data_IF_820283173071
#
_entry.id   IF_820283173071
#
_cell.length_a   1.000
_cell.length_b   1.000
_cell.length_c   1.000
_cell.angle_alpha   90.00
_cell.angle_beta   90.00
_cell.angle_gamma   90.00
#
_symmetry.space_group_name_H-M   'P 1'
#
loop_
_entity.id
_entity.type
_entity.pdbx_description
1 polymer ?
#
# COMPACT_ATOMS: atom_id res chain seq x y z
N UNK A 1 -6.54 5.50 -11.75
CA UNK A 1 -7.81 5.71 -11.54
C UNK A 1 -7.77 6.86 -12.19
N UNK A 2 -8.86 7.44 -12.72
CA UNK A 2 -9.36 8.52 -13.45
C UNK A 2 -10.25 9.58 -12.86
N UNK A 3 -10.29 10.66 -12.73
CA UNK A 3 -10.99 12.05 -12.83
C UNK A 3 -11.27 12.97 -13.66
N UNK A 4 -12.50 13.29 -14.09
CA UNK A 4 -12.58 14.19 -15.61
C UNK A 4 -11.64 14.00 -16.51
N UNK A 5 -11.32 12.53 -16.60
CA UNK A 5 -10.25 12.13 -18.02
C UNK A 5 -8.92 12.19 -17.50
N UNK A 6 -8.43 13.00 -16.38
CA UNK A 6 -6.92 13.02 -15.92
C UNK A 6 -6.66 11.96 -14.97
N UNK A 7 -5.57 11.40 -14.67
CA UNK A 7 -5.20 10.16 -14.10
C UNK A 7 -4.91 10.62 -12.50
N UNK A 8 -5.75 10.38 -11.61
CA UNK A 8 -5.97 10.62 -10.33
C UNK A 8 -4.79 9.93 -9.80
N UNK A 9 -4.84 8.83 -9.74
CA UNK A 9 -3.78 7.85 -9.24
C UNK A 9 -3.92 6.48 -9.62
N UNK A 10 -2.53 5.80 -9.20
CA UNK A 10 -2.41 4.35 -10.23
C UNK A 10 -1.56 3.75 -9.16
N UNK A 11 -1.85 2.56 -8.92
CA UNK A 11 -0.24 1.66 -8.60
C UNK A 11 0.26 0.58 -9.10
N UNK A 12 1.02 -0.09 -8.75
CA UNK A 12 1.73 -1.08 -9.62
C UNK A 12 2.08 -2.31 -8.16
N UNK A 13 0.97 -3.64 -8.88
CA UNK A 13 1.28 -4.98 -8.47
C UNK A 13 2.05 -5.80 -8.56
N UNK A 14 3.01 -6.67 -8.13
CA UNK A 14 4.08 -7.29 -8.58
C UNK A 14 4.19 -8.30 -6.86
N UNK A 15 4.77 -9.25 -7.37
CA UNK A 15 5.50 -10.24 -6.77
C UNK A 15 6.32 -10.05 -5.59
N UNK A 16 5.96 -10.14 -4.40
CA UNK A 16 6.39 -9.99 -3.64
C UNK A 16 7.60 -10.67 -3.14
N UNK A 17 7.55 -11.79 -3.26
CA UNK A 17 8.21 -13.22 -3.25
C UNK A 17 8.87 -14.01 -4.19
N UNK A 18 9.39 -15.24 -4.27
CA UNK A 18 9.38 -15.83 -5.06
C UNK A 18 9.63 -17.08 -4.13
N UNK A 19 9.51 -18.55 -5.51
CA UNK A 19 9.37 -19.75 -4.74
C UNK A 19 8.26 -20.08 -3.97
N UNK A 20 8.61 -20.78 -2.59
CA UNK A 20 7.39 -21.28 -1.54
C UNK A 20 6.35 -19.85 -1.09
N UNK A 21 7.39 -18.68 -0.73
CA UNK A 21 6.76 -17.52 -0.71
C UNK A 21 6.39 -16.45 -2.23
N UNK A 22 5.71 -17.03 -2.88
CA UNK A 22 5.26 -16.49 -4.52
C UNK A 22 3.84 -16.18 -4.74
N UNK A 23 2.87 -16.29 -3.77
CA UNK A 23 1.76 -16.19 -3.01
C UNK A 23 1.81 -14.91 -2.43
N UNK A 24 2.62 -14.12 -2.05
CA UNK A 24 2.68 -12.93 -1.61
C UNK A 24 2.48 -11.77 -2.93
N UNK A 25 1.87 -10.91 -2.49
CA UNK A 25 2.27 -9.74 -3.60
C UNK A 25 2.54 -8.51 -2.88
N UNK A 26 3.13 -7.31 -3.53
CA UNK A 26 3.19 -6.17 -2.85
C UNK A 26 2.65 -5.29 -3.71
N UNK A 27 2.04 -3.89 -3.38
CA UNK A 27 1.76 -3.07 -4.15
C UNK A 27 1.96 -2.11 -4.01
N UNK A 28 2.70 -0.98 -4.54
CA UNK A 28 2.94 0.68 -4.52
C UNK A 28 1.87 1.33 -4.97
N UNK A 29 1.11 2.58 -4.31
CA UNK A 29 0.13 3.68 -4.71
C UNK A 29 1.01 4.77 -4.99
N UNK A 30 0.49 5.45 -6.14
CA UNK A 30 0.95 6.85 -6.39
C UNK A 30 -0.42 7.77 -6.61
N UNK A 31 -0.78 8.90 -5.40
CA UNK A 31 -2.19 9.28 -6.07
C UNK A 31 -1.59 10.73 -6.33
N UNK A 32 -2.47 11.56 -7.30
CA UNK A 32 -2.24 13.01 -7.55
C UNK A 32 -2.40 13.74 -6.84
N UNK A 33 -1.46 14.69 -6.19
CA UNK A 33 -1.48 16.00 -5.21
C UNK A 33 -2.84 16.66 -5.43
N UNK A 34 -3.13 16.42 -6.75
CA UNK A 34 -4.08 17.79 -6.89
C UNK A 34 -5.83 17.40 -6.58
N UNK A 35 -5.64 15.65 -6.72
CA UNK A 35 -6.68 15.08 -6.32
C UNK A 35 -7.17 14.30 -5.16
N UNK A 36 -5.70 14.41 -4.17
CA UNK A 36 -6.32 14.22 -3.04
C UNK A 36 -7.05 14.31 -1.97
N UNK A 37 -7.64 13.61 -1.05
CA UNK A 37 -9.14 14.14 -0.69
C UNK A 37 -10.57 13.52 -1.18
N UNK A 38 -10.36 13.17 -2.21
CA UNK A 38 -11.33 12.77 -2.65
C UNK A 38 -11.41 10.70 -2.94
N UNK A 39 -10.95 10.95 -2.04
CA UNK A 39 -10.93 8.84 -1.48
C UNK A 39 -10.22 8.13 -3.25
N UNK A 40 -9.24 9.00 -3.56
CA UNK A 40 -8.51 7.90 -4.83
C UNK A 40 -8.12 6.87 -4.25
N UNK A 41 -7.21 7.31 -2.79
CA UNK A 41 -6.45 6.10 -2.39
C UNK A 41 -7.12 4.92 -2.04
N UNK A 42 -8.42 5.20 -1.19
CA UNK A 42 -9.03 3.85 -1.00
C UNK A 42 -9.26 2.97 -1.83
N UNK A 43 -10.12 3.67 -3.20
CA UNK A 43 -10.45 2.72 -4.62
C UNK A 43 -9.29 2.12 -5.00
N UNK A 44 -7.95 2.92 -5.32
CA UNK A 44 -6.74 2.01 -5.88
C UNK A 44 -6.42 0.61 -4.85
N UNK A 45 -6.74 0.90 -3.61
CA UNK A 45 -6.45 -0.09 -2.23
C UNK A 45 -7.64 -1.22 -2.69
N UNK A 46 -8.70 -0.76 -2.42
CA UNK A 46 -10.02 -1.91 -3.21
C UNK A 46 -9.44 -2.55 -4.43
N UNK A 47 -8.98 -1.94 -5.27
CA UNK A 47 -8.99 -2.25 -6.62
C UNK A 47 -7.97 -3.01 -7.00
N UNK A 48 -6.77 -2.85 -6.22
CA UNK A 48 -5.38 -3.62 -5.87
C UNK A 48 -5.66 -5.03 -5.37
N UNK A 49 -6.56 -5.25 -4.15
CA UNK A 49 -7.13 -6.12 -3.58
C UNK A 49 -7.78 -7.04 -4.51
N UNK A 50 -8.96 -6.81 -5.53
CA UNK A 50 -9.88 -7.45 -5.99
C UNK A 50 -8.59 -7.82 -7.23
N UNK A 51 -7.71 -7.35 -7.63
CA UNK A 51 -6.68 -7.44 -8.61
C UNK A 51 -5.68 -8.45 -8.42
N UNK A 52 -5.34 -8.32 -6.93
CA UNK A 52 -4.37 -9.42 -6.62
C UNK A 52 -5.24 -10.75 -6.11
N UNK A 53 -6.40 -10.45 -5.82
CA UNK A 53 -7.31 -12.08 -5.73
C UNK A 53 -7.51 -12.88 -7.52
N UNK A 54 -7.61 -11.98 -8.29
CA UNK A 54 -7.61 -12.49 -9.37
C UNK A 54 -6.94 -13.07 -10.26
N UNK A 55 -5.32 -12.59 -9.60
CA UNK A 55 -4.31 -13.05 -10.07
C UNK A 55 -3.95 -14.32 -9.55
N UNK A 56 -4.35 -14.65 -8.53
CA UNK A 56 -4.15 -15.48 -8.01
C UNK A 56 -3.28 -15.89 -6.65
N UNK A 57 -2.84 -14.32 -5.87
CA UNK A 57 -2.23 -14.14 -4.85
C UNK A 57 -3.30 -14.13 -3.70
N UNK A 58 -2.39 -14.51 -2.79
CA UNK A 58 -3.07 -15.23 -1.52
C UNK A 58 -3.03 -14.11 -0.04
N UNK A 59 -2.33 -13.00 -0.37
CA UNK A 59 -1.76 -12.07 0.53
C UNK A 59 -1.00 -11.25 0.02
N UNK A 60 -1.78 -10.31 0.23
CA UNK A 60 -1.24 -8.73 -0.13
C UNK A 60 -0.51 -7.72 0.98
N UNK A 61 0.60 -7.43 0.89
CA UNK A 61 1.98 -7.23 1.75
C UNK A 61 2.26 -5.41 1.46
N UNK A 62 2.21 -5.04 2.30
CA UNK A 62 2.95 -3.40 2.25
C UNK A 62 4.24 -3.39 3.51
N UNK A 63 5.67 -3.24 2.29
CA UNK A 63 6.89 -3.69 3.26
C UNK A 63 7.18 -2.60 3.72
N UNK A 64 6.83 -1.23 3.26
CA UNK A 64 7.11 -0.16 4.02
C UNK A 64 6.38 1.18 4.28
N UNK A 65 5.43 1.05 5.37
CA UNK A 65 4.60 2.08 5.42
C UNK A 65 5.22 3.21 6.53
N UNK A 66 5.01 4.40 6.39
CA UNK A 66 6.30 5.27 7.15
C UNK A 66 5.22 5.46 8.03
N UNK A 67 5.90 5.50 9.88
CA UNK A 67 5.43 5.84 10.88
C UNK A 67 4.37 7.42 10.90
N UNK A 68 4.70 8.32 10.27
CA UNK A 68 4.20 9.52 9.92
C UNK A 68 2.87 9.60 8.86
N UNK A 69 2.67 8.50 8.18
CA UNK A 69 1.73 8.65 7.06
C UNK A 69 0.19 8.36 8.31
N UNK A 70 -0.15 8.87 9.24
CA UNK A 70 -1.28 8.72 9.52
C UNK A 70 -2.64 8.32 8.93
N UNK A 71 -2.77 9.15 7.37
CA UNK A 71 -3.88 8.79 6.37
C UNK A 71 -3.97 6.93 5.75
N UNK A 72 -2.56 7.20 5.37
CA UNK A 72 -2.52 5.69 5.08
C UNK A 72 -2.53 4.36 6.36
N UNK A 73 -1.95 4.86 7.40
CA UNK A 73 -3.08 3.84 8.36
C UNK A 73 -3.69 4.29 8.73
N UNK A 74 -5.09 4.77 8.85
CA UNK A 74 -6.02 4.75 8.86
C UNK A 74 -6.75 4.28 8.15
N UNK A 75 -6.15 4.24 6.79
CA UNK A 75 -6.99 3.59 5.31
C UNK A 75 -6.72 2.19 5.54
N UNK A 76 -5.48 1.75 5.48
CA UNK A 76 -5.41 0.25 5.92
C UNK A 76 -5.78 -0.59 7.07
N UNK A 77 -5.97 -0.20 8.25
CA UNK A 77 -6.93 -0.70 9.26
C UNK A 77 -8.00 -0.56 9.12
N UNK A 78 -9.35 0.37 8.41
CA UNK A 78 -10.23 0.64 7.92
C UNK A 78 -10.37 -0.69 6.76
N UNK A 79 -9.49 -0.80 5.84
CA UNK A 79 -9.54 -1.89 4.99
C UNK A 79 -8.99 -3.30 5.47
N UNK A 80 -9.08 -3.35 6.64
CA UNK A 80 -8.74 -4.67 7.34
C UNK A 80 -7.11 -5.28 7.24
N UNK A 81 -6.00 -4.19 6.97
CA UNK A 81 -4.89 -5.16 7.05
C UNK A 81 -4.76 -5.03 7.99
N UNK A 82 -3.82 -6.12 8.87
CA UNK A 82 -3.29 -5.84 10.09
C UNK A 82 -1.59 -5.48 10.38
N UNK A 83 -0.87 -4.99 11.43
CA UNK A 83 0.33 -4.87 11.42
C UNK A 83 0.96 -5.98 11.64
N UNK A 84 1.96 -6.01 10.93
CA UNK A 84 2.91 -7.61 11.07
C UNK A 84 4.05 -7.01 12.75
N UNK A 85 5.02 -6.12 12.24
CA UNK A 85 5.86 -5.56 12.93
C UNK A 85 6.16 -4.12 12.47
N UNK A 86 7.08 -3.71 13.25
CA UNK A 86 8.28 -2.42 12.94
C UNK A 86 9.32 -2.56 12.45
N UNK A 87 9.88 -1.73 11.63
CA UNK A 87 11.66 -1.44 11.52
C UNK A 87 11.75 -0.67 12.17
N UNK A 88 12.68 0.18 12.99
CA UNK A 88 13.27 0.94 13.42
C UNK A 88 14.06 1.89 12.39
N UNK A 89 13.53 3.21 12.12
CA UNK A 89 14.95 4.13 11.54
C UNK A 89 15.04 3.35 9.73
N UNK A 90 13.56 2.43 9.48
CA UNK A 90 13.87 2.07 8.37
C UNK A 90 13.49 2.68 6.86
N UNK A 91 13.18 4.64 7.10
CA UNK A 91 13.08 5.16 6.40
C UNK A 91 13.79 6.51 6.35
N UNK A 92 14.36 6.96 5.47
CA UNK A 92 15.23 8.63 5.76
C UNK A 92 14.01 9.48 5.13
N UNK A 93 13.67 10.17 6.14
CA UNK A 93 13.42 11.66 5.67
C UNK A 93 13.98 12.44 4.97
N UNK A 94 13.43 13.43 4.28
CA UNK A 94 14.45 14.37 3.46
C UNK A 94 15.28 15.63 4.23
N UNK A 95 14.66 15.68 5.72
CA UNK A 95 15.25 16.08 6.77
C UNK A 95 16.35 15.37 7.69
N UNK A 96 16.77 14.30 6.59
CA UNK A 96 18.27 13.66 7.13
C UNK A 96 17.51 12.85 8.91
N UNK A 97 16.40 12.78 9.04
CA UNK A 97 15.70 12.16 10.24
C UNK A 97 15.36 10.96 9.70
N UNK A 98 15.91 9.55 10.66
CA UNK A 98 15.20 8.30 10.24
C UNK A 98 13.91 7.98 10.80
N UNK A 99 13.22 7.31 10.22
CA UNK A 99 11.66 6.98 10.68
C UNK A 99 11.72 5.55 10.52
N UNK A 100 10.33 4.80 11.72
CA UNK A 100 9.79 3.54 11.61
C UNK A 100 9.19 3.45 10.48
N UNK A 101 8.87 2.21 10.18
CA UNK A 101 8.20 1.74 9.39
C UNK A 101 7.04 0.85 9.15
N UNK A 102 6.19 0.70 9.28
CA UNK A 102 5.77 -0.19 9.67
C UNK A 102 5.22 -1.38 8.50
N UNK A 103 4.84 -3.13 8.78
CA UNK A 103 4.81 -4.09 7.75
C UNK A 103 3.33 -4.25 8.27
N UNK A 104 2.79 -4.27 6.66
CA UNK A 104 1.31 -4.57 7.09
C UNK A 104 0.36 -5.74 5.48
N UNK A 105 -0.11 -6.44 6.13
CA UNK A 105 -0.59 -7.42 5.33
C UNK A 105 -2.09 -7.73 5.24
N UNK A 106 -2.68 -8.26 4.42
CA UNK A 106 -4.44 -8.67 4.47
C UNK A 106 -4.40 -10.11 3.58
N UNK A 107 -4.92 -11.09 3.92
CA UNK A 107 -5.17 -12.28 3.43
C UNK A 107 -6.43 -11.70 2.33
N UNK A 108 -6.39 -12.61 1.10
CA UNK A 108 -7.18 -11.90 0.16
C UNK A 108 -8.44 -13.51 0.07
#
# INVERSE_FOLDING_TARGET
>A
AKVNGEVAGLYILHPNNVGRCGHHANASYAVSSKMRGIKIGEGLVKHSLKTARELGYRILIFNAVVKGNDRAIQLYTKLGFQRVGVIPGGFLLKSGVYQDIYVYYHVL
#
